data_IF_708182293620
#
_entry.id   IF_708182293620
#
_cell.length_a   1.000
_cell.length_b   1.000
_cell.length_c   1.000
_cell.angle_alpha   90.00
_cell.angle_beta   90.00
_cell.angle_gamma   90.00
#
_symmetry.space_group_name_H-M   'P 1'
#
loop_
_entity.id
_entity.type
_entity.pdbx_description
1 polymer ?
#
# COMPACT_ATOMS: atom_id res chain seq x y z
N UNK A 1 -9.53 -3.02 -23.62
CA UNK A 1 -10.21 -3.84 -22.64
C UNK A 1 -9.38 -4.54 -21.38
N UNK A 2 -8.32 -4.59 -21.49
CA UNK A 2 -7.62 -5.25 -20.86
C UNK A 2 -7.13 -4.51 -19.28
N UNK A 3 -6.79 -3.27 -20.16
CA UNK A 3 -6.26 -1.75 -18.73
C UNK A 3 -7.53 -1.75 -17.32
N UNK A 4 -8.43 -1.84 -17.65
CA UNK A 4 -9.04 -1.40 -16.50
C UNK A 4 -9.63 -2.89 -15.53
N UNK A 5 -9.49 -3.98 -16.11
CA UNK A 5 -9.47 -5.09 -15.53
C UNK A 5 -8.08 -5.33 -14.78
N UNK A 6 -6.89 -4.86 -15.18
CA UNK A 6 -5.80 -4.58 -14.10
C UNK A 6 -5.86 -3.43 -13.32
N UNK A 7 -6.50 -2.62 -13.78
CA UNK A 7 -6.64 -1.33 -12.39
C UNK A 7 -7.87 -2.37 -11.41
N UNK A 8 -9.12 -2.77 -11.48
CA UNK A 8 -9.47 -3.57 -10.85
C UNK A 8 -8.89 -4.14 -9.71
N UNK A 9 -7.60 -4.99 -10.31
CA UNK A 9 -7.39 -6.03 -9.56
C UNK A 9 -6.26 -5.27 -8.66
N UNK A 10 -5.44 -4.57 -9.18
CA UNK A 10 -4.78 -3.20 -8.26
C UNK A 10 -5.86 -2.93 -6.86
N UNK A 11 -6.63 -2.14 -7.18
CA UNK A 11 -7.95 -1.44 -6.18
C UNK A 11 -8.28 -2.61 -5.12
N UNK A 12 -8.02 -4.00 -5.85
CA UNK A 12 -8.83 -5.15 -4.92
C UNK A 12 -7.22 -5.73 -3.87
N UNK A 13 -6.20 -5.16 -4.48
CA UNK A 13 -4.88 -5.68 -4.16
C UNK A 13 -4.67 -4.49 -2.63
N UNK A 14 -5.07 -3.07 -2.97
CA UNK A 14 -5.10 -1.99 -1.98
C UNK A 14 -5.91 -2.00 -1.17
N UNK A 15 -7.11 -2.26 -1.33
CA UNK A 15 -8.33 -2.75 -0.44
C UNK A 15 -7.91 -3.57 0.74
N UNK A 16 -7.22 -4.75 0.24
CA UNK A 16 -7.13 -6.02 0.89
C UNK A 16 -5.71 -5.47 1.81
N UNK A 17 -4.65 -4.64 1.33
CA UNK A 17 -3.62 -3.78 1.77
C UNK A 17 -4.20 -3.26 3.20
N UNK A 18 -5.12 -2.07 2.99
CA UNK A 18 -5.49 -1.53 3.71
C UNK A 18 -6.46 -1.94 5.42
N UNK A 19 -7.39 -2.97 4.94
CA UNK A 19 -7.61 -4.03 5.84
C UNK A 19 -7.03 -4.75 6.42
N UNK A 20 -6.04 -5.63 5.83
CA UNK A 20 -4.80 -6.06 6.74
C UNK A 20 -3.78 -5.27 7.52
N UNK A 21 -3.68 -4.01 7.36
CA UNK A 21 -2.58 -3.03 7.66
C UNK A 21 -3.28 -2.12 9.21
N UNK A 22 -4.53 -2.57 9.32
CA UNK A 22 -5.54 -1.93 10.43
C UNK A 22 -5.44 -2.97 11.34
N UNK A 23 -5.47 -4.17 11.28
CA UNK A 23 -5.52 -5.33 12.27
C UNK A 23 -3.95 -5.67 12.26
N UNK A 24 -2.55 -5.17 11.61
CA UNK A 24 -1.56 -5.93 11.45
C UNK A 24 -0.54 -5.73 12.89
N UNK A 25 0.42 -6.75 13.25
CA UNK A 25 0.81 -6.79 14.32
C UNK A 25 1.80 -7.88 14.08
N UNK A 26 3.15 -7.10 15.01
CA UNK A 26 4.59 -7.48 15.07
C UNK A 26 5.31 -7.98 13.44
N UNK A 27 5.78 -9.11 13.32
CA UNK A 27 6.29 -9.60 12.05
C UNK A 27 5.69 -9.38 10.28
N UNK A 28 4.49 -9.42 10.74
CA UNK A 28 3.84 -9.50 9.88
C UNK A 28 3.63 -7.61 9.18
N UNK A 29 3.81 -7.25 9.64
CA UNK A 29 4.15 -5.66 9.38
C UNK A 29 4.98 -5.43 8.40
N UNK A 30 6.05 -6.01 8.45
CA UNK A 30 7.28 -5.57 7.81
C UNK A 30 6.65 -6.32 6.48
N UNK A 31 6.11 -7.28 6.39
CA UNK A 31 5.65 -7.63 4.93
C UNK A 31 4.41 -6.98 4.30
N UNK A 32 3.89 -6.46 4.94
CA UNK A 32 2.47 -5.77 4.79
C UNK A 32 2.73 -4.44 4.47
N UNK A 33 4.65 -3.70 4.46
CA UNK A 33 4.96 -2.70 4.33
C UNK A 33 5.76 -3.08 3.08
N UNK A 34 6.26 -4.25 2.76
CA UNK A 34 7.11 -4.39 1.39
C UNK A 34 5.96 -4.85 0.13
N UNK A 35 4.75 -5.48 0.78
CA UNK A 35 3.57 -5.08 -0.16
C UNK A 35 3.03 -4.04 -0.75
N UNK A 36 3.17 -3.11 0.37
CA UNK A 36 3.02 -1.82 0.18
C UNK A 36 3.81 -1.32 -0.54
N UNK A 37 4.91 -1.23 -0.84
CA UNK A 37 5.81 -0.84 -1.84
C UNK A 37 5.98 -0.95 -2.57
N UNK A 38 5.71 -2.07 -3.22
CA UNK A 38 5.78 -3.26 -4.61
C UNK A 38 4.14 -2.34 -5.24
N UNK A 39 3.11 -2.22 -4.54
CA UNK A 39 1.72 -1.61 -5.44
C UNK A 39 1.73 0.15 -5.14
N UNK A 40 2.77 1.05 -4.92
CA UNK A 40 3.21 2.12 -5.04
C UNK A 40 4.12 2.30 -6.38
N UNK A 41 4.86 1.47 -6.41
CA UNK A 41 5.56 1.09 -7.64
C UNK A 41 5.08 0.58 -8.59
N UNK A 42 3.94 -0.20 -8.55
CA UNK A 42 3.29 -0.73 -9.86
C UNK A 42 2.45 0.73 -10.33
N UNK A 43 1.69 1.32 -9.38
CA UNK A 43 0.89 2.28 -9.44
C UNK A 43 2.05 3.59 -9.96
N UNK A 44 2.98 3.66 -9.70
CA UNK A 44 3.77 4.90 -10.33
C UNK A 44 4.31 4.06 -12.09
N UNK A 45 4.76 2.93 -12.12
CA UNK A 45 4.81 2.59 -13.65
C UNK A 45 3.77 3.12 -14.43
N UNK A 46 2.35 2.58 -13.70
CA UNK A 46 1.17 2.38 -14.89
C UNK A 46 0.58 4.03 -14.72
N UNK A 47 1.40 5.20 -14.04
CA UNK A 47 1.16 6.54 -14.50
C UNK A 47 2.13 7.07 -15.69
N UNK A 48 3.40 5.86 -15.33
CA UNK A 48 4.47 6.28 -16.17
C UNK A 48 4.29 5.86 -17.90
N UNK A 49 3.59 5.00 -17.90
CA UNK A 49 3.09 3.98 -18.96
C UNK A 49 1.98 4.16 -20.13
N UNK A 50 1.22 4.80 -19.16
CA UNK A 50 -0.31 5.06 -19.77
C UNK A 50 -0.78 6.39 -19.70
N UNK A 51 -0.22 7.10 -19.06
CA UNK A 51 -0.69 8.79 -19.09
C UNK A 51 -1.31 9.00 -17.99
N UNK A 52 -2.29 9.87 -18.33
CA UNK A 52 -3.30 10.45 -17.47
C UNK A 52 -4.65 10.00 -17.37
N UNK A 53 -4.80 8.73 -18.01
CA UNK A 53 -5.67 7.75 -18.25
C UNK A 53 -6.00 7.45 -16.71
N UNK A 54 -7.53 7.77 -15.94
CA UNK A 54 -8.13 7.46 -14.87
C UNK A 54 -6.79 8.12 -13.99
N UNK A 55 -6.43 9.19 -13.96
CA UNK A 55 -5.63 9.98 -13.33
C UNK A 55 -6.37 9.84 -11.54
N UNK A 56 -7.43 10.35 -11.79
CA UNK A 56 -8.45 10.62 -10.45
C UNK A 56 -8.37 9.41 -9.80
N UNK A 57 -8.59 8.25 -9.96
CA UNK A 57 -8.67 6.85 -9.67
C UNK A 57 -7.46 6.14 -9.41
N UNK A 58 -6.40 6.67 -9.48
CA UNK A 58 -5.13 6.39 -9.60
C UNK A 58 -4.53 6.95 -8.14
N UNK A 59 -5.12 8.36 -8.68
CA UNK A 59 -4.51 9.01 -7.01
C UNK A 59 -5.31 8.84 -5.77
N UNK A 60 -6.18 8.14 -5.56
CA UNK A 60 -7.30 7.95 -4.86
C UNK A 60 -6.37 6.34 -4.17
N UNK A 61 -6.26 5.34 -4.79
CA UNK A 61 -5.15 4.30 -5.34
C UNK A 61 -3.90 4.82 -4.43
N UNK A 62 -3.42 5.73 -5.23
CA UNK A 62 -2.15 6.23 -4.32
C UNK A 62 -2.76 6.52 -2.43
N UNK A 63 -3.37 7.49 -2.53
CA UNK A 63 -3.96 7.72 -1.46
C UNK A 63 -3.71 6.79 -0.34
N UNK A 64 -4.81 5.59 -0.56
CA UNK A 64 -5.31 4.37 -0.19
C UNK A 64 -4.17 3.63 0.46
N UNK A 65 -3.26 3.41 -0.20
CA UNK A 65 -1.92 3.13 -0.19
C UNK A 65 -1.20 3.79 0.75
N UNK A 66 -0.66 5.40 0.68
CA UNK A 66 -0.34 6.06 1.95
C UNK A 66 -1.09 5.93 3.41
N UNK A 67 -2.20 5.70 3.18
CA UNK A 67 -2.98 5.76 4.42
C UNK A 67 -2.67 4.48 5.23
N UNK A 68 -2.68 3.15 4.24
CA UNK A 68 -1.99 1.90 5.00
C UNK A 68 -0.98 1.73 5.58
N UNK A 69 0.20 2.85 4.86
CA UNK A 69 1.17 3.10 5.41
C UNK A 69 1.45 3.50 6.40
N UNK A 70 0.62 4.53 6.99
CA UNK A 70 0.57 5.40 8.04
C UNK A 70 0.53 4.38 9.50
N UNK A 71 -1.11 3.61 9.29
CA UNK A 71 -1.38 2.03 9.93
C UNK A 71 0.12 1.90 10.59
N UNK A 72 0.89 0.72 9.05
CA UNK A 72 2.08 0.00 9.25
C UNK A 72 3.05 0.90 10.25
N UNK A 73 3.68 2.18 9.79
CA UNK A 73 4.35 2.87 10.69
C UNK A 73 4.18 3.10 12.04
N UNK A 74 3.08 3.44 12.33
CA UNK A 74 2.62 3.24 13.67
C UNK A 74 2.67 2.36 14.66
N UNK A 75 2.19 1.28 14.50
CA UNK A 75 2.37 -0.29 14.73
C UNK A 75 3.66 -0.70 14.49
N UNK A 76 4.43 -0.57 13.36
CA UNK A 76 6.07 -0.93 13.66
C UNK A 76 6.86 -0.10 14.23
N UNK A 77 6.86 1.03 14.58
CA UNK A 77 7.61 1.89 15.48
C UNK A 77 7.28 1.42 17.20
N UNK A 78 6.36 0.89 17.06
CA UNK A 78 6.21 0.29 19.01
C UNK A 78 6.45 -0.51 18.72
N UNK A 79 7.43 -1.51 17.80
CA UNK A 79 8.16 -2.89 18.11
C UNK A 79 9.74 -2.13 18.35
N UNK A 80 9.97 -1.09 17.66
CA UNK A 80 11.25 -0.90 17.55
C UNK A 80 11.65 0.09 19.00
N UNK A 81 10.78 1.00 19.43
CA UNK A 81 11.13 1.50 20.37
C UNK A 81 11.18 0.50 22.07
N UNK A 82 10.53 -0.74 21.81
CA UNK A 82 11.00 -1.60 22.83
C UNK A 82 12.11 -2.27 22.80
N UNK A 83 13.09 -2.29 21.92
CA UNK A 83 14.48 -3.34 21.95
C UNK A 83 15.26 -2.16 22.03
N UNK A 84 14.99 -0.62 22.21
CA UNK A 84 16.29 0.64 22.84
C UNK A 84 15.99 0.47 24.29
N UNK A 85 15.59 -0.57 25.18
CA UNK A 85 15.47 -0.16 26.30
C UNK A 85 16.14 -1.29 26.86
N UNK A 86 16.57 -2.37 26.60
CA UNK A 86 17.66 -3.45 27.60
C UNK A 86 19.26 -2.96 27.63
#
# INVERSE_FOLDING_TARGET
MQMNAYLDILESDINRLQDLSAICRGEWCRFLESEADALQNEIAEFRICEGDFESARIAEMSIRIRDAYQHLTEYSCLTSRLRFNR
#
